data_IF_978063483802
#
_entry.id   IF_978063483802
#
_cell.length_a   1.000
_cell.length_b   1.000
_cell.length_c   1.000
_cell.angle_alpha   90.00
_cell.angle_beta   90.00
_cell.angle_gamma   90.00
#
_symmetry.space_group_name_H-M   'P 1'
#
loop_
_entity.id
_entity.type
_entity.pdbx_description
1 polymer ?
#
# COMPACT_ATOMS: atom_id res chain seq x y z
N UNK A 1 -57.89 -12.63 25.20
CA UNK A 1 -57.47 -13.46 24.71
C UNK A 1 -55.68 -12.99 24.13
N UNK A 2 -54.79 -13.60 24.50
CA UNK A 2 -53.49 -13.22 24.18
C UNK A 2 -53.20 -13.97 23.45
N UNK A 3 -52.78 -12.86 21.88
CA UNK A 3 -52.62 -13.95 20.86
C UNK A 3 -50.92 -14.49 20.87
N UNK A 4 -50.20 -15.68 21.24
CA UNK A 4 -48.69 -15.52 21.47
C UNK A 4 -48.58 -15.93 19.92
N UNK A 5 -47.96 -14.82 19.18
CA UNK A 5 -47.63 -15.02 17.69
C UNK A 5 -45.84 -15.73 18.25
N UNK A 6 -46.14 -17.27 17.76
CA UNK A 6 -45.18 -18.03 17.94
C UNK A 6 -44.22 -17.55 16.82
N UNK A 7 -43.39 -16.54 17.10
CA UNK A 7 -42.03 -16.66 16.14
C UNK A 7 -41.48 -17.96 15.69
N UNK A 8 -41.05 -18.42 14.24
CA UNK A 8 -41.30 -19.63 13.76
C UNK A 8 -39.45 -19.44 13.94
N UNK A 9 -39.21 -20.84 14.00
CA UNK A 9 -37.76 -21.55 14.47
C UNK A 9 -36.90 -20.88 13.66
N UNK A 10 -37.32 -20.86 12.32
CA UNK A 10 -36.45 -20.46 10.73
C UNK A 10 -36.04 -19.06 11.17
N UNK A 11 -36.78 -17.87 11.77
CA UNK A 11 -36.19 -16.71 11.78
C UNK A 11 -35.79 -16.47 13.44
N UNK A 12 -35.58 -17.09 14.38
CA UNK A 12 -34.97 -17.24 15.55
C UNK A 12 -33.08 -17.65 14.99
N UNK A 13 -33.31 -19.07 14.19
CA UNK A 13 -31.99 -19.28 13.74
C UNK A 13 -30.92 -18.19 13.16
N UNK A 14 -31.73 -17.38 12.14
CA UNK A 14 -31.26 -16.65 11.45
C UNK A 14 -30.73 -15.57 11.98
N UNK A 15 -32.24 -15.26 12.94
CA UNK A 15 -31.35 -13.23 13.95
C UNK A 15 -29.99 -14.31 15.04
N UNK A 16 -29.70 -15.49 15.28
CA UNK A 16 -28.90 -16.14 16.04
C UNK A 16 -27.50 -15.83 14.97
N UNK A 17 -27.74 -16.34 13.62
CA UNK A 17 -26.39 -16.37 12.95
C UNK A 17 -26.03 -14.58 12.46
N UNK A 18 -27.29 -13.94 12.26
CA UNK A 18 -26.71 -12.38 12.12
C UNK A 18 -26.32 -12.19 13.56
N UNK A 19 -26.60 -12.03 14.66
CA UNK A 19 -25.72 -11.73 16.03
C UNK A 19 -24.37 -12.24 16.00
N UNK A 20 -24.53 -13.74 15.71
CA UNK A 20 -22.82 -14.06 15.26
C UNK A 20 -21.93 -13.76 13.81
N UNK A 21 -22.74 -13.55 13.16
CA UNK A 21 -22.00 -12.66 11.91
C UNK A 21 -21.14 -11.49 12.77
N UNK A 22 -22.14 -10.32 13.43
CA UNK A 22 -22.15 -8.98 13.19
C UNK A 22 -20.90 -9.20 14.90
N UNK A 23 -21.04 -10.03 15.74
CA UNK A 23 -19.62 -10.34 16.76
C UNK A 23 -18.24 -10.75 16.54
N UNK A 24 -18.42 -11.84 14.96
CA UNK A 24 -16.64 -11.84 14.67
C UNK A 24 -16.44 -10.65 13.52
N UNK A 25 -17.48 -10.14 13.33
CA UNK A 25 -17.15 -7.96 12.33
C UNK A 25 -16.23 -7.58 13.33
N UNK A 26 -17.44 -7.36 14.60
CA UNK A 26 -16.56 -6.79 15.30
C UNK A 26 -15.21 -7.46 16.03
N UNK A 27 -15.19 -8.34 16.29
CA UNK A 27 -13.91 -9.40 16.68
C UNK A 27 -12.53 -9.12 15.49
N UNK A 28 -12.90 -8.90 14.48
CA UNK A 28 -11.80 -8.98 13.56
C UNK A 28 -11.76 -7.06 13.20
N UNK A 29 -12.91 -6.51 13.05
CA UNK A 29 -12.21 -5.09 13.20
C UNK A 29 -11.02 -4.41 14.57
N UNK A 30 -11.65 -4.91 16.22
CA UNK A 30 -10.94 -4.70 16.54
C UNK A 30 -9.46 -5.44 17.07
N UNK A 31 -9.51 -6.05 16.08
CA UNK A 31 -8.26 -7.24 15.74
C UNK A 31 -7.13 -6.04 14.64
N UNK A 32 -8.18 -5.79 14.10
CA UNK A 32 -7.60 -4.63 12.93
C UNK A 32 -7.01 -3.72 13.23
N UNK A 33 -7.47 -3.08 14.53
CA UNK A 33 -6.81 -1.36 15.09
C UNK A 33 -5.75 -1.98 16.20
N UNK A 34 -6.38 -3.01 16.84
CA UNK A 34 -4.95 -3.62 16.93
C UNK A 34 -3.63 -4.06 17.08
N UNK A 35 -3.72 -4.28 15.40
CA UNK A 35 -2.65 -4.81 15.11
C UNK A 35 -1.93 -3.44 14.02
N UNK A 36 -2.59 -2.05 13.89
CA UNK A 36 -2.47 -1.01 13.48
C UNK A 36 -2.38 -1.39 11.35
N UNK A 37 -2.89 -2.82 11.39
CA UNK A 37 -2.25 -3.56 9.96
C UNK A 37 -2.85 -2.27 8.91
N UNK A 38 -3.95 -1.60 9.04
CA UNK A 38 -4.51 -0.70 8.06
C UNK A 38 -3.04 0.50 8.15
N UNK A 39 -2.27 1.21 8.99
CA UNK A 39 -1.61 1.67 8.59
C UNK A 39 0.04 1.40 7.97
N UNK A 40 0.21 -0.47 8.15
CA UNK A 40 1.65 -0.84 7.62
C UNK A 40 1.38 -1.33 6.49
N UNK A 41 0.03 -0.98 5.51
CA UNK A 41 -0.14 -1.28 4.41
C UNK A 41 -0.32 -0.18 3.87
N UNK A 42 -0.39 0.83 4.56
CA UNK A 42 -0.53 2.43 3.51
C UNK A 42 1.17 2.91 3.64
N UNK A 43 1.87 2.29 4.61
CA UNK A 43 2.91 3.13 4.83
C UNK A 43 3.89 2.03 3.63
N UNK A 44 3.60 0.30 3.40
CA UNK A 44 4.44 -0.27 2.42
C UNK A 44 3.83 0.46 0.88
N UNK A 45 2.46 0.57 0.88
CA UNK A 45 2.29 1.37 -0.43
C UNK A 45 3.18 2.78 -0.49
N UNK A 46 3.15 3.60 0.14
CA UNK A 46 3.87 4.62 0.04
C UNK A 46 5.52 4.59 -0.16
N UNK A 47 6.02 3.62 0.60
CA UNK A 47 7.47 2.74 0.45
C UNK A 47 7.63 2.92 -1.01
N UNK A 48 6.71 2.00 -1.36
CA UNK A 48 6.39 1.61 -3.18
C UNK A 48 6.99 2.63 -3.93
N UNK A 49 5.68 3.53 -3.59
CA UNK A 49 5.48 4.86 -4.43
C UNK A 49 6.64 5.60 -4.76
N UNK A 50 7.60 5.85 -3.25
CA UNK A 50 8.75 6.32 -3.18
C UNK A 50 10.28 5.45 -4.18
N UNK A 51 9.98 4.52 -3.94
CA UNK A 51 10.80 3.37 -4.60
C UNK A 51 10.46 3.30 -6.08
N UNK A 52 9.84 3.65 -6.63
CA UNK A 52 9.10 3.69 -7.96
C UNK A 52 9.48 5.32 -8.39
N UNK A 53 9.30 6.40 -7.51
CA UNK A 53 9.19 7.72 -8.08
C UNK A 53 10.45 7.69 -8.31
N UNK A 54 11.38 7.29 -7.21
CA UNK A 54 13.18 7.22 -7.42
C UNK A 54 13.64 7.02 -8.08
N UNK A 55 14.07 5.96 -8.89
CA UNK A 55 13.96 5.32 -9.86
C UNK A 55 13.34 5.89 -11.37
N UNK A 56 11.92 6.25 -11.11
CA UNK A 56 11.94 7.22 -12.66
C UNK A 56 12.53 8.17 -12.95
N UNK A 57 12.89 9.38 -11.55
CA UNK A 57 13.89 10.42 -11.62
C UNK A 57 14.94 9.92 -11.93
N UNK A 58 15.80 8.84 -11.32
CA UNK A 58 17.28 8.44 -11.38
C UNK A 58 16.87 7.91 -13.25
N UNK A 59 15.93 7.52 -14.03
CA UNK A 59 16.29 7.10 -15.26
C UNK A 59 15.98 7.95 -15.97
N UNK A 60 15.32 9.56 -15.65
CA UNK A 60 15.55 11.04 -16.19
C UNK A 60 16.95 11.38 -16.34
N UNK A 61 16.82 11.12 -15.21
CA UNK A 61 18.61 11.93 -14.68
C UNK A 61 19.61 10.99 -15.98
N UNK A 62 19.64 9.72 -15.76
CA UNK A 62 20.42 8.89 -16.47
C UNK A 62 20.30 9.33 -18.12
N UNK A 63 19.34 9.22 -18.78
CA UNK A 63 19.15 10.07 -20.05
C UNK A 63 19.84 11.03 -20.35
N UNK A 64 19.25 11.96 -19.78
CA UNK A 64 20.22 13.49 -20.05
C UNK A 64 21.32 13.55 -19.99
N UNK A 65 22.25 12.59 -18.53
CA UNK A 65 23.83 12.81 -18.64
C UNK A 65 24.35 11.98 -19.73
N UNK A 66 23.34 10.92 -20.36
CA UNK A 66 23.72 10.11 -21.61
C UNK A 66 23.85 11.22 -22.81
N UNK A 67 23.14 12.19 -22.98
CA UNK A 67 22.50 13.21 -23.90
C UNK A 67 23.94 13.58 -23.85
N UNK A 68 24.00 14.56 -22.71
CA UNK A 68 25.20 16.03 -22.25
C UNK A 68 26.54 14.99 -22.41
N UNK A 69 26.99 13.55 -22.09
CA UNK A 69 28.04 13.09 -22.76
C UNK A 69 28.30 13.06 -23.92
N UNK A 70 27.54 12.63 -24.66
CA UNK A 70 27.38 12.73 -26.00
C UNK A 70 27.91 14.25 -26.78
N UNK A 71 26.97 15.29 -26.10
CA UNK A 71 27.50 16.42 -26.54
C UNK A 71 28.73 17.14 -26.42
N UNK A 72 29.27 16.68 -24.93
CA UNK A 72 30.57 16.93 -24.84
C UNK A 72 31.70 16.14 -25.29
N UNK A 73 31.41 14.74 -25.31
CA UNK A 73 32.32 14.38 -26.02
C UNK A 73 33.07 13.70 -25.17
N UNK A 74 32.38 13.39 -23.77
CA UNK A 74 32.93 12.87 -22.79
C UNK A 74 32.04 11.68 -22.45
N UNK A 75 32.69 10.04 -21.55
CA UNK A 75 32.07 9.57 -20.91
C UNK A 75 30.86 9.69 -19.57
N UNK A 76 29.88 9.34 -19.82
CA UNK A 76 28.62 9.78 -18.75
C UNK A 76 29.20 9.37 -17.45
N UNK A 77 30.52 8.48 -17.68
CA UNK A 77 31.31 8.11 -15.88
C UNK A 77 31.75 9.80 -15.39
N UNK A 78 32.24 10.29 -16.58
CA UNK A 78 33.13 11.54 -16.25
C UNK A 78 31.77 12.61 -15.75
N UNK A 79 30.95 12.83 -16.52
CA UNK A 79 29.95 13.39 -15.73
C UNK A 79 29.58 13.45 -14.14
N UNK A 80 29.07 12.18 -13.93
CA UNK A 80 28.81 11.65 -12.95
C UNK A 80 30.16 12.40 -11.43
N UNK A 81 31.07 12.04 -11.92
CA UNK A 81 32.43 12.89 -10.85
C UNK A 81 32.01 14.10 -10.90
N UNK A 82 31.94 14.90 -12.33
CA UNK A 82 31.51 16.41 -11.97
C UNK A 82 30.41 17.11 -11.46
N UNK A 83 29.37 15.42 -11.02
CA UNK A 83 28.31 16.32 -10.80
C UNK A 83 27.95 15.70 -9.58
N UNK A 84 29.03 15.33 -9.19
CA UNK A 84 28.98 15.01 -7.26
C UNK A 84 28.09 13.15 -7.42
N UNK A 85 27.56 12.81 -8.38
CA UNK A 85 26.69 11.81 -8.42
C UNK A 85 27.80 10.30 -8.77
N UNK A 86 27.03 9.53 -7.71
CA UNK A 86 27.19 8.22 -7.58
C UNK A 86 26.93 7.11 -8.57
N UNK A 87 27.87 6.37 -9.25
CA UNK A 87 27.09 5.39 -10.54
C UNK A 87 26.54 4.01 -9.71
N UNK A 88 27.10 3.69 -8.70
CA UNK A 88 26.38 2.20 -7.87
C UNK A 88 25.53 2.76 -6.96
N UNK A 89 24.53 3.72 -7.08
CA UNK A 89 23.13 4.23 -6.52
C UNK A 89 22.45 4.02 -7.29
#
# INVERSE_FOLDING_TARGET
MIIYVKIPSSERIKLSLQMKIDSLQQEVDEKMDELEIIDIENEYKDYLNLVHTYNDLKDAGQKIIGILAVNKGVTSRELYKDFDLNIDD
#
